data_IF_999173003233
#
_entry.id   IF_999173003233
#
_cell.length_a   1.000
_cell.length_b   1.000
_cell.length_c   1.000
_cell.angle_alpha   90.00
_cell.angle_beta   90.00
_cell.angle_gamma   90.00
#
_symmetry.space_group_name_H-M   'P 1'
#
loop_
_entity.id
_entity.type
_entity.pdbx_description
1 polymer ?
#
# COMPACT_ATOMS: atom_id res chain seq x y z
N UNK A 1 30.13 11.34 4.26
CA UNK A 1 29.43 10.30 3.52
C UNK A 1 30.06 10.09 2.38
N UNK A 2 29.51 8.50 1.76
CA UNK A 2 29.84 7.68 1.36
C UNK A 2 28.58 7.89 0.49
N UNK A 3 28.61 7.12 -1.29
CA UNK A 3 27.81 7.20 -2.32
C UNK A 3 26.66 6.11 -1.72
N UNK A 4 27.38 4.46 -0.71
CA UNK A 4 26.70 4.28 -0.15
C UNK A 4 25.66 4.49 0.47
N UNK A 5 25.67 5.65 1.62
CA UNK A 5 24.63 6.22 2.51
C UNK A 5 23.85 6.88 2.15
N UNK A 6 23.91 7.85 0.90
CA UNK A 6 23.07 8.18 -0.22
C UNK A 6 22.25 7.59 -1.08
N UNK A 7 22.51 6.39 -1.18
CA UNK A 7 21.80 5.14 -1.87
C UNK A 7 20.75 5.13 -0.57
N UNK A 8 21.31 4.67 0.37
CA UNK A 8 20.33 4.33 1.63
C UNK A 8 19.66 5.37 2.06
N UNK A 9 19.68 6.27 2.36
CA UNK A 9 18.99 7.33 2.77
C UNK A 9 17.87 7.56 1.45
N UNK A 10 18.15 7.70 0.54
CA UNK A 10 17.05 7.87 -0.34
C UNK A 10 16.24 6.34 -0.79
N UNK A 11 16.10 5.42 -0.12
CA UNK A 11 15.53 4.50 -0.28
C UNK A 11 15.11 4.27 1.14
N UNK A 12 15.32 4.75 2.10
CA UNK A 12 14.53 4.83 3.35
C UNK A 12 13.15 5.73 3.14
N UNK A 13 13.95 7.17 2.62
CA UNK A 13 12.95 8.11 2.75
C UNK A 13 11.70 7.78 1.76
N UNK A 14 11.74 7.26 0.55
CA UNK A 14 10.87 6.20 -0.04
C UNK A 14 9.95 5.53 0.50
N UNK A 15 10.80 4.60 1.41
CA UNK A 15 9.84 3.78 2.55
C UNK A 15 8.76 4.72 3.09
N UNK A 16 9.40 5.61 3.56
CA UNK A 16 8.85 6.41 4.70
C UNK A 16 7.49 7.32 3.96
N UNK A 17 7.98 8.00 2.91
CA UNK A 17 6.93 8.69 2.56
C UNK A 17 5.50 7.90 1.71
N UNK A 18 5.79 6.35 1.51
CA UNK A 18 5.19 5.52 1.04
C UNK A 18 4.20 4.88 2.37
N UNK A 19 4.98 4.62 3.44
CA UNK A 19 4.06 4.30 4.24
C UNK A 19 3.23 5.74 4.95
N UNK A 20 3.90 7.08 4.90
CA UNK A 20 2.91 7.59 5.27
C UNK A 20 1.83 8.51 4.08
N UNK A 21 1.77 7.84 3.01
CA UNK A 21 0.78 7.63 2.50
C UNK A 21 -0.31 6.93 2.74
N UNK A 22 0.37 5.76 2.89
CA UNK A 22 -0.61 4.89 3.35
C UNK A 22 -1.30 5.31 4.59
N UNK A 23 -0.74 5.91 5.85
CA UNK A 23 -1.34 6.13 7.10
C UNK A 23 -2.48 7.20 7.01
N UNK A 24 -2.25 8.37 5.95
CA UNK A 24 -3.15 9.32 5.73
C UNK A 24 -4.48 8.99 4.72
N UNK A 25 -4.28 7.54 4.20
CA UNK A 25 -4.93 6.74 3.75
C UNK A 25 -6.12 6.35 4.55
N UNK A 26 -5.50 5.20 6.00
CA UNK A 26 -6.11 5.05 6.81
C UNK A 26 -6.99 5.80 7.79
N UNK A 27 -5.95 7.47 7.92
CA UNK A 27 -7.04 8.42 8.73
C UNK A 27 -8.07 8.85 8.20
N UNK A 28 -8.54 8.69 6.84
CA UNK A 28 -9.37 9.24 5.73
C UNK A 28 -10.64 9.51 7.04
N UNK A 29 -11.22 8.36 7.67
CA UNK A 29 -12.23 8.97 9.10
C UNK A 29 -12.20 9.36 10.13
N UNK A 30 -10.78 10.42 9.87
CA UNK A 30 -10.24 10.36 11.24
C UNK A 30 -10.07 9.18 12.78
N UNK A 31 -9.89 8.17 12.16
CA UNK A 31 -9.83 6.99 12.96
C UNK A 31 -9.32 6.02 12.92
N UNK A 32 -8.40 5.34 13.45
CA UNK A 32 -6.93 3.91 13.20
C UNK A 32 -8.09 2.88 14.21
N UNK A 33 -8.61 2.47 13.63
CA UNK A 33 -9.32 0.71 14.10
C UNK A 33 -8.22 0.11 14.63
N UNK A 34 -7.86 -0.91 15.41
CA UNK A 34 -7.07 -1.89 16.20
C UNK A 34 -7.03 -2.78 14.89
N UNK A 35 -7.68 -3.35 13.68
CA UNK A 35 -7.61 -3.94 12.67
C UNK A 35 -6.60 -3.28 11.56
N UNK A 36 -6.79 -1.78 11.39
CA UNK A 36 -6.21 -1.12 10.65
C UNK A 36 -4.48 -0.63 11.47
N UNK A 37 -4.10 -0.73 12.63
CA UNK A 37 -3.23 -0.34 13.20
C UNK A 37 -2.31 -1.74 13.35
N UNK A 38 -3.12 -2.92 13.22
CA UNK A 38 -2.12 -3.92 12.91
C UNK A 38 -1.75 -4.17 11.61
N UNK A 39 -2.25 -3.75 10.59
CA UNK A 39 -2.21 -3.73 9.49
C UNK A 39 -1.09 -2.95 9.28
N UNK A 40 -1.27 -1.25 9.70
CA UNK A 40 0.42 -0.67 9.73
C UNK A 40 1.42 -1.02 10.38
N UNK A 41 1.23 -1.79 11.52
CA UNK A 41 2.11 -2.60 12.08
C UNK A 41 3.26 -3.28 11.27
N UNK A 42 1.93 -4.04 10.31
CA UNK A 42 2.95 -5.31 9.52
C UNK A 42 3.51 -4.38 8.38
N UNK A 43 2.98 -3.55 8.17
CA UNK A 43 3.46 -2.83 6.64
C UNK A 43 4.62 -1.66 6.94
N UNK A 44 4.77 -1.27 8.55
CA UNK A 44 6.12 -0.50 8.71
C UNK A 44 7.17 -1.82 8.86
N UNK A 45 6.76 -2.82 8.95
CA UNK A 45 7.84 -3.84 9.16
C UNK A 45 8.34 -4.26 7.84
N UNK A 46 7.41 -4.37 6.69
CA UNK A 46 7.83 -4.56 5.46
C UNK A 46 8.49 -3.72 4.72
N UNK A 47 8.32 -2.34 5.22
CA UNK A 47 9.12 -1.14 4.35
C UNK A 47 10.29 -0.38 5.49
N UNK A 48 10.73 -1.45 6.42
CA UNK A 48 11.82 -1.21 6.93
C UNK A 48 11.65 -0.03 7.91
N UNK A 49 10.37 0.54 8.34
CA UNK A 49 10.07 1.77 9.22
C UNK A 49 10.65 1.38 10.76
N UNK A 50 11.28 2.45 11.08
CA UNK A 50 11.90 2.40 12.40
C UNK A 50 10.77 2.81 13.28
N UNK A 51 11.17 1.98 14.66
CA UNK A 51 10.09 2.52 15.76
C UNK A 51 9.75 4.29 15.57
N UNK A 52 10.64 4.93 15.97
CA UNK A 52 10.83 6.51 15.81
C UNK A 52 10.29 7.21 14.84
N UNK A 53 10.29 6.66 13.30
CA UNK A 53 9.51 7.10 12.02
C UNK A 53 8.57 6.71 12.12
N UNK A 54 8.06 5.13 12.53
CA UNK A 54 6.70 5.23 12.70
C UNK A 54 5.47 5.82 13.55
N UNK A 55 6.46 5.96 14.75
CA UNK A 55 5.74 7.40 15.40
C UNK A 55 5.75 8.36 14.99
N UNK A 56 6.48 9.34 14.53
CA UNK A 56 6.64 10.32 13.56
C UNK A 56 5.78 10.47 12.86
N UNK A 57 5.22 9.45 11.85
CA UNK A 57 4.74 9.56 10.50
C UNK A 57 3.17 9.62 11.03
N UNK A 58 2.94 8.81 11.85
CA UNK A 58 1.11 8.51 12.96
C UNK A 58 1.11 9.72 13.39
N UNK A 59 2.43 10.49 13.84
CA UNK A 59 1.81 11.85 14.44
C UNK A 59 1.66 12.80 13.31
N UNK A 60 2.85 12.96 12.43
CA UNK A 60 2.18 14.07 11.32
C UNK A 60 2.69 13.43 10.18
N UNK A 61 1.90 12.60 9.15
CA UNK A 61 1.58 11.61 8.30
C UNK A 61 1.65 12.80 6.56
N UNK A 62 1.24 14.77 7.35
CA UNK A 62 1.21 14.79 6.38
C UNK A 62 2.34 15.54 6.10
N UNK A 63 3.11 15.66 6.81
CA UNK A 63 4.04 16.22 6.68
C UNK A 63 4.91 15.85 5.47
N UNK A 64 5.28 14.26 5.10
CA UNK A 64 5.59 13.97 3.84
C UNK A 64 5.08 14.00 2.59
N UNK A 65 6.31 13.90 1.43
CA UNK A 65 5.53 14.17 0.00
C UNK A 65 4.94 12.87 -0.31
N UNK A 66 3.77 13.72 -0.71
CA UNK A 66 3.23 12.25 -1.89
C UNK A 66 4.03 11.64 -3.01
N UNK A 67 4.42 10.78 -3.07
CA UNK A 67 5.49 10.25 -3.86
C UNK A 67 4.78 9.15 -4.71
N UNK A 68 3.46 8.82 -5.11
CA UNK A 68 2.53 7.43 -5.81
C UNK A 68 3.99 7.03 -7.20
N UNK A 69 3.66 6.03 -6.84
CA UNK A 69 4.58 5.18 -8.17
C UNK A 69 3.95 5.76 -9.60
N UNK A 70 5.77 6.48 -9.95
CA UNK A 70 5.20 6.77 -10.95
C UNK A 70 4.56 6.37 -12.17
N UNK A 71 5.32 5.19 -13.22
CA UNK A 71 4.13 4.14 -13.76
C UNK A 71 3.42 3.27 -13.55
N UNK A 72 2.12 2.77 -14.40
CA UNK A 72 1.35 1.63 -13.65
C UNK A 72 1.84 0.48 -13.67
N UNK A 73 2.82 -0.22 -13.64
CA UNK A 73 3.71 -1.41 -13.15
C UNK A 73 3.81 -0.93 -12.26
N UNK A 74 4.62 -0.12 -11.40
CA UNK A 74 4.87 0.01 -10.31
C UNK A 74 3.67 0.53 -9.62
N UNK A 75 2.61 0.77 -9.88
CA UNK A 75 1.45 0.95 -9.05
C UNK A 75 0.70 -0.87 -8.99
N UNK A 76 0.27 -1.54 -9.75
CA UNK A 76 0.24 -2.77 -10.07
C UNK A 76 1.37 -3.63 -9.12
N UNK A 77 2.42 -3.52 -9.20
CA UNK A 77 3.65 -4.13 -7.81
C UNK A 77 3.25 -4.29 -6.44
N UNK A 78 3.07 -2.87 -6.18
CA UNK A 78 2.30 -1.88 -4.89
C UNK A 78 1.25 -2.47 -4.78
N UNK A 79 0.01 -2.63 -5.47
CA UNK A 79 -1.24 -2.89 -5.35
C UNK A 79 -1.56 -4.36 -5.14
N UNK A 80 -0.65 -5.32 -5.31
CA UNK A 80 -0.14 -6.95 -5.88
C UNK A 80 0.28 -6.96 -4.16
N UNK A 81 1.38 -6.35 -3.56
CA UNK A 81 1.87 -6.24 -2.26
C UNK A 81 0.70 -5.98 -1.17
N UNK A 82 0.11 -5.06 -1.61
CA UNK A 82 -1.10 -4.29 -0.63
C UNK A 82 -2.56 -5.72 -0.84
N UNK A 83 -2.65 -6.19 -1.26
CA UNK A 83 -3.32 -6.66 -1.69
C UNK A 83 -2.98 -8.46 -0.61
N UNK A 84 -1.68 -8.72 -1.00
CA UNK A 84 -1.14 -10.02 -0.30
C UNK A 84 -1.31 -9.72 1.01
N UNK A 85 -1.19 -8.48 1.83
CA UNK A 85 -1.09 -8.21 2.97
C UNK A 85 -2.58 -7.67 3.85
N UNK A 86 -3.33 -7.44 2.79
CA UNK A 86 -4.82 -7.22 3.34
C UNK A 86 -5.44 -8.50 3.11
N UNK A 87 -5.32 -9.38 1.92
CA UNK A 87 -6.01 -10.70 2.20
C UNK A 87 -5.38 -11.64 3.12
N UNK A 88 -3.84 -11.90 3.62
CA UNK A 88 -3.55 -12.33 4.38
C UNK A 88 -3.87 -11.82 6.05
N UNK A 89 -4.62 -10.83 6.25
CA UNK A 89 -5.37 -10.61 7.70
C UNK A 89 -6.89 -10.24 7.88
N UNK A 90 -6.94 -11.82 8.17
CA UNK A 90 -8.58 -12.13 8.70
C UNK A 90 -8.93 -11.55 9.46
N UNK A 91 -8.14 -10.13 10.51
CA UNK A 91 -9.22 -9.53 11.37
C UNK A 91 -9.94 -8.50 10.47
N UNK A 92 -9.36 -7.91 9.49
CA UNK A 92 -10.28 -7.14 8.36
C UNK A 92 -11.86 -6.89 7.77
N UNK A 93 -11.84 -8.98 7.73
CA UNK A 93 -13.40 -9.14 7.10
C UNK A 93 -13.46 -8.37 6.03
N UNK A 94 -14.49 -8.17 6.22
CA UNK A 94 -15.43 -7.34 5.38
C UNK A 94 -14.94 -6.44 4.94
N UNK A 95 -14.04 -5.36 6.08
CA UNK A 95 -13.57 -3.94 5.78
C UNK A 95 -12.43 -4.47 4.75
N UNK A 96 -11.79 -5.40 4.62
CA UNK A 96 -10.59 -6.00 3.26
C UNK A 96 -10.33 -5.05 2.26
N UNK A 97 -11.84 -5.23 1.43
CA UNK A 97 -12.08 -4.83 0.25
C UNK A 97 -11.74 -3.19 0.01
N UNK A 98 -12.93 -2.32 0.85
CA UNK A 98 -13.05 -1.14 1.43
C UNK A 98 -11.63 -0.49 1.52
N UNK A 99 -10.86 -1.02 2.46
CA UNK A 99 -9.57 -0.46 2.88
C UNK A 99 -8.72 -1.02 1.25
N UNK A 100 -8.67 -1.96 0.62
CA UNK A 100 -7.74 -2.10 -0.50
C UNK A 100 -8.44 -0.64 -1.69
N UNK A 101 -9.18 -0.56 -1.61
CA UNK A 101 -10.12 0.34 -2.33
C UNK A 101 -9.65 1.64 -2.16
N UNK A 102 -9.53 1.65 -0.92
CA UNK A 102 -9.18 3.44 -0.36
C UNK A 102 -7.23 3.29 -0.98
N UNK A 103 -6.94 2.41 -0.47
CA UNK A 103 -5.61 1.87 -0.70
C UNK A 103 -4.95 2.35 -2.08
N UNK A 104 -5.67 1.77 -3.13
CA UNK A 104 -5.67 1.72 -4.89
C UNK A 104 -6.02 3.13 -4.73
N UNK A 105 -6.96 4.13 -4.74
CA UNK A 105 -7.17 5.61 -4.81
C UNK A 105 -5.76 5.70 -5.06
N UNK A 106 -5.22 5.76 -3.52
CA UNK A 106 -4.12 6.48 -2.75
C UNK A 106 -2.79 6.12 -3.67
N UNK A 107 -3.14 4.82 -4.46
CA UNK A 107 -1.76 4.55 -5.58
C UNK A 107 -2.03 5.32 -6.69
N UNK A 108 -3.29 6.35 -7.14
CA UNK A 108 -3.61 6.37 -8.57
C UNK A 108 -4.74 5.78 -9.47
N UNK A 109 -5.26 4.66 -9.13
CA UNK A 109 -5.90 4.21 -10.07
C UNK A 109 -7.62 5.26 -9.76
N UNK A 110 -7.94 5.08 -11.00
CA UNK A 110 -9.13 5.80 -11.15
C UNK A 110 -10.36 5.35 -10.03
N UNK A 111 -11.10 6.35 -9.22
CA UNK A 111 -11.86 5.73 -8.33
C UNK A 111 -12.75 5.26 -9.15
N UNK A 112 -13.93 5.13 -10.62
CA UNK A 112 -13.90 5.17 -11.31
C UNK A 112 -14.16 3.43 -11.67
N UNK A 113 -12.95 3.04 -11.36
CA UNK A 113 -12.80 1.83 -11.42
C UNK A 113 -12.08 1.01 -10.99
N UNK A 114 -11.91 1.78 -9.63
CA UNK A 114 -10.97 0.98 -8.53
C UNK A 114 -11.38 -0.15 -7.89
N UNK A 115 -12.61 -0.50 -7.89
CA UNK A 115 -13.87 -1.48 -6.99
C UNK A 115 -13.26 -3.02 -8.26
N UNK A 116 -13.40 -2.81 -9.09
CA UNK A 116 -13.01 -3.71 -10.11
C UNK A 116 -11.57 -3.96 -10.24
N UNK A 117 -10.73 -3.44 -10.49
CA UNK A 117 -9.21 -3.69 -10.07
C UNK A 117 -8.94 -4.58 -8.55
N UNK A 118 -9.52 -4.23 -7.28
CA UNK A 118 -9.37 -4.76 -5.90
C UNK A 118 -10.38 -6.06 -6.59
N UNK A 119 -11.32 -5.66 -6.89
CA UNK A 119 -11.81 -7.28 -6.65
C UNK A 119 -11.26 -8.67 -7.32
N UNK A 120 -10.55 -7.89 -8.81
CA UNK A 120 -9.78 -8.82 -9.53
C UNK A 120 -8.24 -9.38 -8.73
N UNK A 121 -7.87 -8.17 -8.27
CA UNK A 121 -6.66 -8.23 -7.77
C UNK A 121 -6.78 -9.52 -6.36
N UNK A 122 -7.69 -9.03 -5.62
CA UNK A 122 -8.17 -10.15 -4.42
C UNK A 122 -8.38 -11.84 -4.65
N UNK A 123 -9.29 -11.24 -6.11
CA UNK A 123 -9.44 -13.06 -6.54
C UNK A 123 -8.04 -13.53 -7.22
N UNK A 124 -7.08 -12.43 -7.43
CA UNK A 124 -6.01 -13.38 -8.18
C UNK A 124 -4.70 -13.62 -7.06
N UNK A 125 -4.72 -12.81 -5.72
CA UNK A 125 -4.08 -13.26 -4.69
C UNK A 125 -4.59 -14.71 -3.91
N UNK A 126 -6.06 -14.86 -3.65
CA UNK A 126 -6.53 -16.35 -3.80
C UNK A 126 -6.40 -17.24 -4.40
N UNK A 127 -6.14 -16.91 -5.26
CA UNK A 127 -5.44 -18.22 -6.27
C UNK A 127 -4.44 -18.30 -6.48
N UNK A 128 -3.67 -17.51 -5.23
CA UNK A 128 -2.16 -17.73 -5.04
C UNK A 128 -1.24 -17.24 -6.83
N UNK A 129 -1.58 -16.79 -7.07
CA UNK A 129 -1.28 -15.78 -8.54
C UNK A 129 0.41 -15.24 -8.03
N UNK A 130 1.41 -15.17 -9.00
CA UNK A 130 2.45 -14.66 -8.64
C UNK A 130 2.69 -13.40 -9.36
N UNK A 131 3.57 -12.59 -9.25
CA UNK A 131 3.24 -10.99 -9.18
C UNK A 131 3.13 -10.54 -10.89
N UNK A 132 3.99 -11.47 -12.04
CA UNK A 132 4.40 -11.15 -12.88
C UNK A 132 3.00 -11.32 -13.64
N UNK A 133 2.14 -12.92 -13.07
CA UNK A 133 0.91 -12.73 -13.73
C UNK A 133 -0.26 -11.90 -13.41
N UNK A 134 -0.09 -11.89 -12.16
CA UNK A 134 -0.83 -10.17 -11.33
C UNK A 134 -1.02 -9.24 -12.23
N UNK A 135 -0.08 -8.85 -12.49
CA UNK A 135 0.11 -7.60 -13.38
C UNK A 135 -0.33 -7.94 -14.70
N UNK A 136 -0.36 -9.28 -15.56
CA UNK A 136 -0.65 -8.98 -16.66
C UNK A 136 -1.90 -9.53 -16.48
N UNK A 137 -2.09 -10.47 -15.60
CA UNK A 137 -3.96 -10.17 -15.82
C UNK A 137 -5.14 -9.26 -15.46
N UNK A 138 -4.76 -7.98 -14.66
CA UNK A 138 -4.94 -6.84 -14.55
C UNK A 138 -5.01 -5.88 -15.51
N UNK A 139 -3.77 -6.23 -16.41
CA UNK A 139 -3.35 -5.21 -17.56
C UNK A 139 -4.20 -5.53 -19.00
N UNK A 140 -4.68 -6.81 -18.80
CA UNK A 140 -5.61 -7.78 -19.51
C UNK A 140 -7.00 -7.11 -19.08
N UNK A 141 -7.49 -6.93 -18.12
CA UNK A 141 -8.49 -7.47 -17.43
C UNK A 141 -9.97 -6.81 -18.65
N UNK A 142 -10.19 -5.73 -19.68
CA UNK A 142 -10.81 -5.39 -20.25
C UNK A 142 -10.70 -5.63 -21.84
N UNK A 143 -10.04 -6.95 -22.02
CA UNK A 143 -10.01 -8.09 -23.45
C UNK A 143 -11.15 -8.85 -23.21
#
# INVERSE_FOLDING_TARGET
MSISDFFDSGFQKRNQDHFAAIVRVAMSDGVITSEERAFLDRLARKLDISDSDYKEILKDYASHDINPPTSYDRRLERLYDLARMVYADHQLGEKQVAMLERLGIGLGFNPVNVTYVVDKALKLVQAGVDEDNFIDEIKNMNR
#
